data_IF_418354016666
#
_entry.id   IF_418354016666
#
_cell.length_a   1.000
_cell.length_b   1.000
_cell.length_c   1.000
_cell.angle_alpha   90.00
_cell.angle_beta   90.00
_cell.angle_gamma   90.00
#
_symmetry.space_group_name_H-M   'P 1'
#
loop_
_entity.id
_entity.type
_entity.pdbx_description
1 polymer ?
#
# COMPACT_ATOMS: atom_id res chain seq x y z
N UNK A 1 2.70 -18.71 20.76
CA UNK A 1 1.92 -19.14 21.20
C UNK A 1 0.77 -18.92 20.75
N UNK A 2 0.22 -19.39 19.73
CA UNK A 2 -0.80 -19.34 18.68
C UNK A 2 -2.32 -19.76 19.34
N UNK A 3 -3.26 -18.79 19.74
CA UNK A 3 -4.54 -18.52 20.13
C UNK A 3 -5.24 -18.65 18.98
N UNK A 4 -5.16 -20.09 18.54
CA UNK A 4 -6.34 -20.76 17.17
C UNK A 4 -7.69 -20.40 17.60
N UNK A 5 -8.70 -19.52 17.38
CA UNK A 5 -9.85 -19.45 17.79
C UNK A 5 -10.84 -20.01 17.05
N UNK A 6 -11.22 -21.05 16.93
CA UNK A 6 -12.19 -22.01 16.24
C UNK A 6 -13.37 -21.07 16.16
N UNK A 7 -14.38 -20.36 15.00
CA UNK A 7 -15.69 -20.67 15.32
C UNK A 7 -16.13 -21.39 14.39
N UNK A 8 -17.09 -21.60 15.39
CA UNK A 8 -18.46 -23.01 14.91
C UNK A 8 -19.29 -21.91 14.34
N UNK A 9 -19.95 -22.84 13.24
CA UNK A 9 -20.82 -22.51 12.24
C UNK A 9 -22.42 -22.52 12.67
N UNK A 10 -22.89 -21.63 12.88
CA UNK A 10 -24.12 -22.20 13.21
C UNK A 10 -25.31 -21.79 12.21
N UNK A 11 -25.84 -23.14 11.05
CA UNK A 11 -26.31 -22.87 10.04
C UNK A 11 -28.25 -22.68 10.84
N UNK A 12 -28.62 -21.36 10.38
CA UNK A 12 -29.76 -20.86 10.17
C UNK A 12 -30.45 -21.65 8.73
N UNK A 13 -31.45 -22.68 8.78
CA UNK A 13 -32.34 -22.34 7.48
C UNK A 13 -33.05 -20.98 7.51
N UNK A 14 -33.08 -20.61 6.32
CA UNK A 14 -34.60 -20.15 6.28
C UNK A 14 -35.07 -20.60 4.98
N UNK A 15 -35.96 -20.84 5.60
CA UNK A 15 -37.00 -20.96 3.77
C UNK A 15 -37.77 -19.79 3.58
N UNK A 16 -37.37 -19.62 2.02
CA UNK A 16 -37.68 -17.88 1.06
C UNK A 16 -38.90 -18.63 0.38
N UNK A 17 -40.21 -18.20 0.39
CA UNK A 17 -41.24 -18.18 0.26
C UNK A 17 -41.46 -17.56 -1.22
N UNK A 18 -41.64 -17.93 -2.47
CA UNK A 18 -41.32 -17.44 -3.88
C UNK A 18 -42.99 -16.74 -4.22
N UNK A 19 -42.80 -15.03 -4.03
CA UNK A 19 -44.05 -14.43 -4.71
C UNK A 19 -43.31 -13.62 -6.08
N UNK A 20 -43.68 -14.37 -7.47
CA UNK A 20 -43.56 -13.54 -8.72
C UNK A 20 -44.54 -12.70 -8.65
N UNK A 21 -43.74 -11.48 -8.59
CA UNK A 21 -44.32 -9.93 -9.10
C UNK A 21 -43.53 -9.64 -10.90
N UNK A 22 -44.53 -9.94 -11.62
CA UNK A 22 -44.20 -9.20 -13.02
C UNK A 22 -43.72 -7.91 -13.36
N UNK A 23 -42.16 -7.69 -13.72
CA UNK A 23 -42.07 -6.15 -13.80
C UNK A 23 -41.39 -6.28 -15.15
N UNK A 24 -42.26 -5.49 -16.12
CA UNK A 24 -41.96 -5.46 -17.52
C UNK A 24 -40.74 -4.52 -17.50
N UNK A 25 -39.13 -5.02 -18.08
CA UNK A 25 -38.00 -4.42 -18.31
C UNK A 25 -38.06 -3.60 -19.67
N UNK A 26 -37.63 -2.14 -19.39
CA UNK A 26 -37.58 -1.02 -20.35
C UNK A 26 -36.15 -1.54 -20.29
N UNK A 27 -35.80 -1.82 -21.64
CA UNK A 27 -34.29 -1.27 -22.17
C UNK A 27 -33.99 -0.44 -22.30
N UNK A 28 -33.29 0.14 -21.38
CA UNK A 28 -32.12 1.17 -21.58
C UNK A 28 -31.06 0.98 -22.18
N UNK A 29 -30.70 1.69 -23.45
CA UNK A 29 -29.83 1.13 -24.65
C UNK A 29 -28.16 1.67 -23.50
N UNK A 30 -27.51 1.07 -23.41
CA UNK A 30 -26.60 1.12 -22.22
C UNK A 30 -25.42 2.12 -23.24
N UNK A 31 -24.90 3.13 -23.59
CA UNK A 31 -24.25 3.61 -24.63
C UNK A 31 -23.11 3.32 -24.50
N UNK A 32 -22.09 2.64 -25.47
CA UNK A 32 -20.72 2.04 -25.64
C UNK A 32 -19.81 3.08 -24.63
N UNK A 33 -19.32 3.39 -23.96
CA UNK A 33 -18.34 4.29 -23.16
C UNK A 33 -16.94 4.10 -24.63
N UNK A 34 -16.97 4.71 -25.30
CA UNK A 34 -15.49 4.95 -25.81
C UNK A 34 -14.27 4.48 -25.55
N UNK A 35 -14.04 3.40 -25.62
CA UNK A 35 -12.31 3.16 -24.76
C UNK A 35 -11.21 4.21 -25.81
N UNK A 36 -10.99 5.43 -25.16
CA UNK A 36 -9.69 6.03 -25.55
C UNK A 36 -8.40 5.17 -24.75
N UNK A 37 -7.48 5.02 -25.50
CA UNK A 37 -6.73 4.32 -25.37
C UNK A 37 -5.96 5.24 -24.12
N UNK A 38 -5.87 4.46 -22.74
CA UNK A 38 -4.78 5.17 -21.55
C UNK A 38 -3.42 5.14 -21.92
N UNK A 39 -3.16 6.36 -22.31
CA UNK A 39 -1.64 7.05 -22.32
C UNK A 39 -0.97 6.84 -21.31
N UNK A 40 -0.35 5.71 -20.69
CA UNK A 40 0.74 5.98 -19.43
C UNK A 40 1.40 7.19 -19.47
N UNK A 41 0.77 8.04 -18.30
CA UNK A 41 1.61 9.39 -17.64
C UNK A 41 3.10 8.82 -17.41
N UNK A 42 3.71 9.54 -17.65
CA UNK A 42 5.87 9.19 -18.03
C UNK A 42 5.53 9.25 -16.35
N UNK A 43 6.04 8.37 -15.70
CA UNK A 43 6.29 7.91 -14.21
C UNK A 43 7.72 8.88 -13.97
N UNK A 44 7.95 9.98 -14.44
CA UNK A 44 8.91 10.72 -14.34
C UNK A 44 8.96 11.65 -13.14
N UNK A 45 8.00 11.82 -12.43
CA UNK A 45 7.54 12.48 -10.79
C UNK A 45 8.06 12.15 -9.85
N UNK A 46 8.79 11.28 -9.70
CA UNK A 46 9.70 11.17 -8.46
C UNK A 46 10.59 11.82 -8.20
N UNK A 47 10.89 13.35 -8.52
CA UNK A 47 12.12 13.85 -8.42
C UNK A 47 13.00 13.48 -6.48
N UNK A 48 12.55 13.22 -5.77
CA UNK A 48 12.92 12.84 -4.50
C UNK A 48 13.59 11.59 -4.09
N UNK A 49 13.72 10.56 -4.92
CA UNK A 49 14.32 9.14 -4.70
C UNK A 49 15.55 9.47 -4.86
N UNK A 50 16.69 8.10 -3.68
CA UNK A 50 17.59 8.37 -3.78
C UNK A 50 18.47 7.50 -5.23
N UNK A 51 19.60 8.54 -5.36
CA UNK A 51 20.31 8.43 -6.74
C UNK A 51 20.65 7.06 -6.91
N UNK A 52 20.56 6.87 -8.16
CA UNK A 52 20.53 4.85 -8.65
C UNK A 52 22.01 4.40 -8.37
N UNK A 53 21.35 3.31 -7.11
CA UNK A 53 22.32 2.41 -7.53
C UNK A 53 22.74 1.95 -8.72
N UNK A 54 23.93 1.96 -8.70
CA UNK A 54 25.19 1.48 -10.29
C UNK A 54 25.66 0.40 -10.20
N UNK A 55 25.29 -0.31 -9.12
CA UNK A 55 26.04 -1.67 -8.90
C UNK A 55 24.52 -2.81 -8.42
N UNK A 56 24.30 -4.19 -8.79
CA UNK A 56 23.87 -5.52 -8.21
C UNK A 56 24.50 -5.88 -7.16
N UNK A 57 25.31 -5.69 -6.43
CA UNK A 57 26.40 -5.44 -5.34
C UNK A 57 25.83 -5.18 -3.95
N UNK A 58 25.29 -4.13 -3.90
CA UNK A 58 24.33 -3.75 -2.59
C UNK A 58 23.40 -3.68 -2.28
N UNK A 59 22.91 -4.15 -1.59
CA UNK A 59 21.86 -4.41 -0.79
C UNK A 59 20.89 -3.10 -0.47
N UNK A 60 19.97 -2.11 -0.36
CA UNK A 60 19.52 -0.70 0.08
C UNK A 60 19.57 -0.92 1.70
N UNK A 61 20.22 0.46 2.49
CA UNK A 61 20.25 0.04 3.59
C UNK A 61 18.49 0.49 4.05
N UNK A 62 18.78 -0.86 5.00
CA UNK A 62 17.13 -1.01 5.53
C UNK A 62 16.47 0.27 6.27
N UNK A 63 15.38 0.67 5.96
CA UNK A 63 14.84 1.78 6.94
C UNK A 63 13.50 0.72 7.93
N UNK A 64 13.32 1.40 8.87
CA UNK A 64 11.88 0.78 10.04
C UNK A 64 10.34 1.56 9.88
N UNK A 65 10.08 0.96 9.27
CA UNK A 65 8.61 0.98 8.98
C UNK A 65 7.88 0.45 10.51
N UNK A 66 7.01 1.15 10.86
CA UNK A 66 5.45 0.79 11.63
C UNK A 66 4.18 0.55 11.44
N UNK A 67 3.66 -0.39 12.10
CA UNK A 67 2.26 -0.44 12.30
C UNK A 67 2.73 0.12 13.80
N UNK A 68 1.56 1.36 13.30
CA UNK A 68 0.87 2.01 14.16
C UNK A 68 -0.07 1.61 15.25
N UNK A 69 0.29 2.75 16.35
CA UNK A 69 -0.59 1.81 17.42
C UNK A 69 -1.22 3.82 18.27
N UNK A 70 -0.95 4.87 17.32
CA UNK A 70 -1.25 5.75 18.06
C UNK A 70 -0.61 6.86 17.39
N UNK A 71 -1.50 8.11 17.38
CA UNK A 71 -1.84 9.45 16.71
C UNK A 71 -1.37 10.40 17.89
N UNK A 72 -0.33 10.06 18.90
CA UNK A 72 0.12 11.13 19.95
C UNK A 72 1.26 11.80 19.37
N UNK A 73 0.89 13.62 19.20
CA UNK A 73 2.00 13.97 18.52
C UNK A 73 3.15 14.23 18.66
N UNK A 74 3.25 13.64 20.23
CA UNK A 74 5.08 13.40 20.57
C UNK A 74 5.93 12.08 20.23
N UNK A 75 4.75 10.91 20.98
CA UNK A 75 5.40 9.87 20.23
C UNK A 75 5.65 9.74 18.71
N UNK A 76 4.72 10.70 18.03
CA UNK A 76 5.08 10.62 16.07
C UNK A 76 6.31 11.55 15.98
N UNK A 77 6.72 12.50 16.80
CA UNK A 77 7.68 13.57 16.66
C UNK A 77 8.81 12.92 17.28
N UNK A 78 8.91 11.71 17.69
CA UNK A 78 10.31 11.07 18.37
C UNK A 78 10.66 10.13 17.53
N UNK A 79 9.58 9.08 16.88
CA UNK A 79 9.29 8.30 15.74
C UNK A 79 10.14 9.32 14.60
N UNK A 80 9.85 10.50 14.20
CA UNK A 80 10.31 10.74 12.94
C UNK A 80 12.11 11.29 13.29
N UNK A 81 12.39 11.91 14.38
CA UNK A 81 13.77 11.91 15.24
C UNK A 81 14.34 10.96 14.93
N UNK A 82 13.58 9.34 15.41
CA UNK A 82 14.70 8.16 14.97
C UNK A 82 14.80 8.14 13.50
N UNK A 83 13.65 8.30 12.76
CA UNK A 83 13.87 7.66 11.15
C UNK A 83 15.12 8.50 10.88
N UNK A 84 14.96 9.55 11.39
CA UNK A 84 16.00 11.06 10.43
C UNK A 84 17.59 10.87 11.02
N UNK A 85 17.99 9.45 12.11
CA UNK A 85 18.94 9.32 12.45
C UNK A 85 19.22 7.52 12.08
N UNK A 86 18.23 7.24 11.43
CA UNK A 86 18.95 5.58 10.43
C UNK A 86 19.16 6.05 9.39
N UNK A 87 18.45 4.89 8.18
CA UNK A 87 18.69 5.51 7.31
C UNK A 87 18.08 5.99 6.38
N UNK A 88 18.58 6.28 5.39
CA UNK A 88 17.43 7.44 4.06
C UNK A 88 17.08 6.14 3.57
N UNK A 89 15.62 6.14 2.99
CA UNK A 89 15.08 5.67 2.48
C UNK A 89 13.42 5.88 2.46
N UNK A 90 12.38 4.86 2.52
CA UNK A 90 11.33 4.49 2.29
C UNK A 90 10.68 3.85 3.59
N UNK A 91 9.74 4.88 4.83
CA UNK A 91 9.27 4.66 5.94
C UNK A 91 7.95 4.84 5.82
N UNK A 92 7.65 3.31 5.89
CA UNK A 92 5.72 3.11 6.05
C UNK A 92 5.19 3.79 7.25
N UNK A 93 4.52 3.76 7.83
CA UNK A 93 3.49 4.37 9.02
C UNK A 93 2.46 3.60 8.24
N UNK A 94 1.89 2.53 9.01
CA UNK A 94 0.45 1.75 8.94
C UNK A 94 -0.16 2.05 10.04
N UNK A 95 -1.77 2.50 9.75
CA UNK A 95 -2.76 2.73 11.13
C UNK A 95 -3.68 1.50 10.73
N UNK A 96 -3.34 0.57 9.82
CA UNK A 96 -4.18 -0.38 9.76
C UNK A 96 -5.56 -0.17 8.93
N UNK A 97 -6.92 -0.97 9.50
CA UNK A 97 -7.83 -1.32 8.61
C UNK A 97 -8.70 0.41 8.63
N UNK A 98 -9.33 0.55 7.26
CA UNK A 98 -10.36 1.48 7.15
C UNK A 98 -11.24 1.44 8.26
N UNK A 99 -12.30 2.34 8.68
CA UNK A 99 -13.18 2.79 9.15
C UNK A 99 -13.80 3.83 8.96
N UNK A 100 -15.35 3.70 8.66
CA UNK A 100 -16.21 4.73 8.45
C UNK A 100 -16.96 5.72 9.76
N UNK A 101 -16.87 6.73 10.18
CA UNK A 101 -17.31 7.12 11.27
C UNK A 101 -18.70 7.80 10.90
N UNK A 102 -19.18 7.70 9.49
CA UNK A 102 -20.62 7.80 8.93
C UNK A 102 -20.60 9.51 9.07
N UNK A 103 -21.12 9.78 7.62
CA UNK A 103 -21.38 11.11 7.36
C UNK A 103 -19.96 11.47 5.90
N UNK A 104 -19.45 10.99 5.69
CA UNK A 104 -18.20 10.72 4.60
C UNK A 104 -17.19 11.29 5.73
N UNK A 105 -16.81 10.91 6.76
CA UNK A 105 -15.80 10.17 7.44
C UNK A 105 -14.82 9.25 7.63
N UNK A 106 -14.00 9.53 6.90
CA UNK A 106 -12.84 8.09 7.46
C UNK A 106 -11.86 8.12 8.06
N UNK A 107 -11.10 6.96 8.32
CA UNK A 107 -9.69 6.99 8.71
C UNK A 107 -9.61 5.44 9.23
N UNK A 108 -9.06 4.99 10.11
CA UNK A 108 -8.64 3.65 10.52
C UNK A 108 -8.55 3.33 12.05
N UNK A 109 -8.95 1.80 12.09
CA UNK A 109 -9.00 1.42 13.36
C UNK A 109 -7.13 0.76 13.37
N UNK A 110 -6.52 0.97 14.52
CA UNK A 110 -5.26 1.53 14.32
C UNK A 110 -4.31 -0.11 15.55
N UNK A 111 -3.22 -0.34 15.07
CA UNK A 111 -3.01 -1.50 15.99
C UNK A 111 -2.65 -1.66 17.71
N UNK A 112 -3.24 -0.43 18.02
CA UNK A 112 -3.48 -0.10 19.19
C UNK A 112 -4.62 -0.22 19.70
N UNK A 113 -5.71 -1.05 18.84
CA UNK A 113 -7.20 -0.79 18.53
C UNK A 113 -8.17 0.74 19.27
N UNK A 114 -7.47 1.85 18.28
CA UNK A 114 -8.26 2.65 18.68
C UNK A 114 -8.60 3.15 17.25
N UNK A 115 -9.67 3.98 17.06
CA UNK A 115 -10.84 4.59 16.18
C UNK A 115 -10.10 5.94 15.82
N UNK A 116 -8.81 6.01 14.39
CA UNK A 116 -8.53 7.26 14.26
C UNK A 116 -8.71 7.66 12.90
N UNK A 117 -9.20 9.00 13.03
CA UNK A 117 -9.98 9.88 12.07
C UNK A 117 -8.72 9.92 10.84
N UNK A 118 -8.68 10.06 9.89
CA UNK A 118 -7.87 10.88 8.89
C UNK A 118 -7.23 12.26 9.25
N UNK A 119 -8.20 13.50 9.81
CA UNK A 119 -7.59 14.36 10.39
C UNK A 119 -6.36 14.06 11.57
N UNK A 120 -6.66 13.00 12.49
CA UNK A 120 -5.73 12.73 13.33
C UNK A 120 -4.60 11.92 13.23
N UNK A 121 -4.82 11.36 11.85
CA UNK A 121 -3.50 10.84 11.64
C UNK A 121 -2.75 11.75 10.31
N UNK A 122 -3.50 12.93 9.70
CA UNK A 122 -2.72 13.80 8.99
C UNK A 122 -1.52 14.66 10.46
N UNK A 123 -2.28 14.97 11.09
CA UNK A 123 -1.57 15.70 12.49
C UNK A 123 -0.35 14.68 13.03
N UNK A 124 -0.40 13.13 13.02
CA UNK A 124 0.44 12.58 13.43
C UNK A 124 1.31 12.70 12.37
N UNK A 125 1.33 12.37 11.04
CA UNK A 125 2.45 12.41 10.16
C UNK A 125 2.69 13.91 9.96
N UNK A 126 2.57 14.94 9.92
CA UNK A 126 2.82 16.05 10.22
C UNK A 126 3.56 16.53 10.97
N UNK A 127 3.48 15.89 12.49
CA UNK A 127 4.35 16.40 13.36
C UNK A 127 6.11 14.95 13.29
N UNK A 128 5.37 13.67 12.59
CA UNK A 128 6.77 12.76 12.28
C UNK A 128 7.68 13.32 10.96
N UNK A 129 6.92 13.95 10.43
CA UNK A 129 7.79 15.02 9.23
C UNK A 129 8.60 16.02 9.70
N UNK A 130 7.74 17.29 10.97
CA UNK A 130 8.77 18.12 11.82
C UNK A 130 10.06 17.04 12.35
N UNK A 131 9.63 16.17 13.24
CA UNK A 131 10.63 15.16 13.62
C UNK A 131 12.16 14.73 12.71
N UNK A 132 11.25 14.54 11.61
CA UNK A 132 13.11 14.01 10.54
C UNK A 132 13.54 15.25 10.58
N UNK A 133 12.69 16.69 10.13
CA UNK A 133 13.12 17.68 9.92
C UNK A 133 14.52 18.59 10.81
N UNK A 134 13.73 18.64 11.93
CA UNK A 134 14.36 19.04 12.92
C UNK A 134 15.28 18.06 13.62
N UNK A 135 15.56 16.75 13.48
CA UNK A 135 16.71 15.63 13.91
C UNK A 135 17.61 15.12 12.53
N UNK A 136 17.17 15.93 11.46
CA UNK A 136 18.00 15.58 10.42
C UNK A 136 19.35 15.50 9.98
N UNK A 137 19.93 15.17 9.62
CA UNK A 137 21.74 15.06 9.14
C UNK A 137 21.97 15.44 7.76
N UNK A 138 23.28 15.75 7.22
CA UNK A 138 23.37 15.60 5.77
C UNK A 138 23.04 14.73 4.87
N UNK A 139 22.83 13.40 5.54
CA UNK A 139 22.39 11.72 5.06
C UNK A 139 20.95 11.74 5.02
N UNK A 140 20.30 12.78 5.58
CA UNK A 140 18.68 12.19 5.79
C UNK A 140 17.64 12.56 4.52
N UNK A 141 17.29 11.74 3.74
CA UNK A 141 16.50 11.74 3.12
C UNK A 141 15.33 10.46 2.88
N UNK A 142 14.39 10.91 3.63
CA UNK A 142 12.94 9.71 3.89
C UNK A 142 11.71 10.55 3.30
N UNK A 143 11.37 9.28 2.80
CA UNK A 143 9.83 9.07 1.99
C UNK A 143 8.93 8.68 3.13
N UNK A 144 7.46 8.82 3.35
CA UNK A 144 6.74 8.51 4.28
C UNK A 144 5.92 7.40 3.32
N UNK A 145 5.52 6.52 3.36
CA UNK A 145 4.39 5.82 2.94
C UNK A 145 3.29 6.07 4.32
N UNK A 146 1.89 6.30 3.92
CA UNK A 146 1.01 6.83 4.85
C UNK A 146 0.07 6.05 4.35
N UNK A 147 0.08 4.48 5.44
CA UNK A 147 -0.49 3.06 5.02
C UNK A 147 -2.05 2.99 5.96
N UNK A 148 -2.71 2.39 5.13
CA UNK A 148 -3.97 1.91 5.56
C UNK A 148 -3.92 0.04 4.64
N UNK A 149 -4.60 -0.62 5.32
CA UNK A 149 -4.95 -2.18 5.05
C UNK A 149 -6.44 -2.23 4.56
N UNK A 150 -6.70 -3.30 3.03
CA UNK A 150 -7.98 -3.50 2.97
C UNK A 150 -8.31 -4.90 3.54
N UNK A 151 -8.23 -4.90 4.95
CA UNK A 151 -8.75 -5.97 5.64
C UNK A 151 -10.29 -5.14 6.10
N UNK A 152 -11.17 -6.34 6.30
CA UNK A 152 -12.45 -6.17 6.59
C UNK A 152 -12.79 -6.41 7.74
N UNK A 153 -13.06 -5.86 8.83
CA UNK A 153 -13.66 -6.13 9.92
C UNK A 153 -15.39 -5.52 10.27
N UNK A 154 -15.86 -6.45 10.77
CA UNK A 154 -17.75 -5.83 10.73
C UNK A 154 -18.23 -4.53 10.96
N UNK A 155 -17.35 -3.78 11.32
CA UNK A 155 -17.50 -2.76 12.26
C UNK A 155 -16.43 -1.47 11.48
N UNK A 156 -15.71 -1.84 9.93
CA UNK A 156 -14.94 -0.81 9.43
C UNK A 156 -15.91 -0.28 8.67
N UNK A 157 -15.96 -0.11 7.70
CA UNK A 157 -16.39 0.85 6.33
C UNK A 157 -17.75 -0.32 5.10
N UNK A 158 -18.54 0.19 5.09
CA UNK A 158 -19.92 -0.50 4.11
C UNK A 158 -19.57 -1.15 3.07
N UNK A 159 -19.31 -2.25 2.64
CA UNK A 159 -19.31 -3.27 1.84
C UNK A 159 -19.74 -2.92 0.09
N UNK A 160 -19.53 -1.63 0.15
CA UNK A 160 -19.79 -0.92 -1.21
C UNK A 160 -19.16 -0.53 -1.81
N UNK A 161 -18.57 0.01 -3.45
CA UNK A 161 -17.91 0.90 -4.38
C UNK A 161 -17.12 1.74 -3.74
N UNK A 162 -18.70 2.76 -3.22
CA UNK A 162 -18.60 3.76 -3.14
C UNK A 162 -18.39 4.02 -2.04
N UNK A 163 -18.55 3.32 -0.75
CA UNK A 163 -17.94 3.71 0.45
C UNK A 163 -16.17 3.55 0.21
N UNK A 164 -15.85 2.43 -0.33
CA UNK A 164 -13.95 2.43 -0.34
C UNK A 164 -13.74 3.12 -1.88
N UNK A 165 -14.43 3.52 -2.67
CA UNK A 165 -13.59 4.76 -3.48
C UNK A 165 -13.83 6.35 -2.68
N UNK A 166 -14.87 6.33 -1.41
CA UNK A 166 -14.71 7.46 -1.02
C UNK A 166 -13.72 7.37 0.01
N UNK A 167 -13.77 6.21 0.86
CA UNK A 167 -12.33 6.34 1.56
C UNK A 167 -11.18 6.88 1.30
N UNK A 168 -10.91 6.02 -0.05
CA UNK A 168 -9.53 6.04 -0.59
C UNK A 168 -9.55 7.57 -1.25
N UNK A 169 -10.27 8.13 -1.37
CA UNK A 169 -10.20 9.31 -2.22
C UNK A 169 -10.04 10.36 -1.23
N UNK A 170 -10.44 9.93 -0.03
CA UNK A 170 -10.12 10.72 1.07
C UNK A 170 -8.41 10.74 1.86
N UNK A 171 -7.98 9.29 1.76
CA UNK A 171 -6.82 9.14 2.22
C UNK A 171 -5.89 10.08 1.10
N UNK A 172 -6.00 10.15 -0.31
CA UNK A 172 -5.41 10.87 -1.58
C UNK A 172 -5.38 12.40 -1.24
N UNK A 173 -6.73 12.57 -0.58
CA UNK A 173 -6.57 14.39 0.24
C UNK A 173 -5.56 14.59 1.46
N UNK A 174 -6.11 13.97 2.15
CA UNK A 174 -5.02 13.31 3.22
C UNK A 174 -3.22 13.86 2.73
N UNK A 175 -3.10 12.85 2.12
CA UNK A 175 -1.46 12.90 1.76
C UNK A 175 -0.94 14.13 0.56
N UNK A 176 -2.01 14.83 0.03
CA UNK A 176 -1.91 16.14 -0.76
C UNK A 176 -1.42 17.37 0.29
N UNK A 177 -2.39 16.85 1.25
CA UNK A 177 -2.20 17.68 2.78
C UNK A 177 -1.09 18.08 3.17
N UNK A 178 -0.52 16.65 3.89
CA UNK A 178 0.62 16.76 4.33
C UNK A 178 1.94 17.02 3.57
N UNK A 179 1.67 16.31 1.85
CA UNK A 179 2.83 16.94 1.21
C UNK A 179 2.86 18.33 1.27
N UNK A 180 1.41 19.09 1.23
CA UNK A 180 1.39 20.51 0.66
C UNK A 180 2.40 21.01 2.54
N UNK A 181 2.05 20.35 3.23
CA UNK A 181 2.54 20.83 4.69
C UNK A 181 4.47 20.81 4.91
N UNK A 182 4.80 19.91 4.50
CA UNK A 182 6.10 19.72 3.84
C UNK A 182 6.58 20.56 2.83
N UNK A 183 6.00 20.88 2.26
CA UNK A 183 6.62 21.67 0.99
C UNK A 183 6.72 23.13 1.76
N UNK A 184 5.42 24.26 2.32
CA UNK A 184 5.25 24.99 2.95
C UNK A 184 5.99 25.29 4.04
N UNK A 185 6.69 24.08 4.75
CA UNK A 185 7.59 24.41 6.11
C UNK A 185 9.34 24.10 5.61
N UNK A 186 9.30 23.60 3.94
CA UNK A 186 10.87 23.76 3.31
C UNK A 186 11.16 22.62 4.12
N UNK A 187 10.45 21.39 4.22
CA UNK A 187 11.15 20.16 4.65
C UNK A 187 11.60 19.19 3.67
N UNK A 188 13.03 19.90 2.85
CA UNK A 188 13.24 19.20 1.82
C UNK A 188 13.68 18.03 1.96
N UNK A 189 14.29 17.48 2.95
CA UNK A 189 14.46 16.08 2.96
C UNK A 189 13.42 15.44 3.18
N UNK A 190 12.08 15.63 3.12
CA UNK A 190 10.71 14.39 3.81
C UNK A 190 10.22 14.49 2.38
N UNK A 191 9.23 13.60 1.93
CA UNK A 191 8.04 13.50 1.09
C UNK A 191 7.04 12.80 1.53
N UNK A 192 6.42 12.91 1.52
CA UNK A 192 4.97 12.10 1.71
C UNK A 192 4.04 11.71 0.48
N UNK A 193 3.90 10.17 0.61
CA UNK A 193 2.96 9.47 -0.43
C UNK A 193 2.49 8.50 0.65
N UNK A 194 1.30 7.84 -0.42
CA UNK A 194 0.55 6.93 -0.03
C UNK A 194 0.57 5.26 0.08
N UNK A 195 0.41 4.59 1.13
CA UNK A 195 0.32 3.25 1.48
C UNK A 195 -0.40 2.45 1.37
N UNK A 196 -0.22 0.81 1.19
CA UNK A 196 -1.69 0.30 1.57
C UNK A 196 -0.67 -0.98 1.62
N UNK A 197 -1.54 -1.76 2.34
CA UNK A 197 -1.05 -3.32 3.21
C UNK A 197 -2.76 -4.04 2.33
N UNK A 198 -2.47 -4.28 0.91
CA UNK A 198 -3.08 -5.18 0.09
C UNK A 198 -2.78 -5.98 -0.14
N UNK A 199 -3.84 -6.81 0.72
CA UNK A 199 -3.99 -8.43 0.59
C UNK A 199 -5.13 -9.35 -0.20
N UNK A 200 -4.45 -9.88 -1.52
CA UNK A 200 -5.92 -11.24 -1.76
C UNK A 200 -6.85 -11.75 -1.39
N UNK A 201 -6.79 -11.96 0.08
CA UNK A 201 -7.52 -12.99 0.96
C UNK A 201 -8.59 -11.94 1.94
N UNK A 202 -8.07 -10.96 2.19
CA UNK A 202 -8.87 -10.03 2.82
C UNK A 202 -9.34 -8.89 2.94
N UNK A 203 -9.87 -8.70 0.98
CA UNK A 203 -11.29 -8.41 0.51
C UNK A 203 -11.54 -8.57 -0.49
N UNK A 204 -12.45 -8.25 -1.39
CA UNK A 204 -12.31 -8.45 -2.79
C UNK A 204 -12.14 -7.28 -3.85
N UNK A 205 -11.55 -8.06 -5.42
CA UNK A 205 -10.60 -7.12 -5.66
C UNK A 205 -11.88 -5.98 -6.18
N UNK A 206 -12.81 -6.01 -6.38
CA UNK A 206 -13.78 -4.65 -6.61
C UNK A 206 -14.07 -3.78 -5.83
N UNK A 207 -13.99 -4.08 -4.50
CA UNK A 207 -13.90 -2.68 -3.70
C UNK A 207 -12.34 -2.60 -3.03
N UNK A 208 -11.55 -3.46 -3.14
CA UNK A 208 -10.01 -2.71 -3.20
C UNK A 208 -9.72 -2.10 -4.35
N UNK A 209 -9.96 -2.32 -5.59
CA UNK A 209 -9.57 -2.07 -6.06
C UNK A 209 -10.35 -0.14 -6.57
N UNK A 210 -11.64 -0.26 -5.63
CA UNK A 210 -12.39 0.80 -5.73
C UNK A 210 -11.78 2.18 -4.71
N UNK A 211 -11.04 1.45 -3.93
CA UNK A 211 -10.13 2.23 -2.83
C UNK A 211 -9.01 3.02 -3.63
N UNK A 212 -7.96 2.22 -4.48
CA UNK A 212 -6.84 2.15 -5.16
C UNK A 212 -7.71 3.90 -6.12
N UNK A 213 -8.49 3.41 -6.89
CA UNK A 213 -9.07 4.14 -7.89
C UNK A 213 -9.79 5.78 -7.59
N UNK A 214 -10.06 5.50 -6.23
CA UNK A 214 -10.39 6.74 -5.37
C UNK A 214 -9.13 7.37 -4.70
N UNK A 215 -8.19 6.97 -4.50
CA UNK A 215 -7.08 7.28 -4.19
C UNK A 215 -6.35 8.15 -5.43
N UNK A 216 -5.86 7.33 -6.73
CA UNK A 216 -5.78 7.56 -7.97
C UNK A 216 -6.67 8.84 -8.47
N UNK A 217 -7.86 9.00 -8.28
CA UNK A 217 -8.55 10.09 -8.74
C UNK A 217 -8.61 11.47 -8.38
N UNK A 218 -7.56 11.95 -7.24
CA UNK A 218 -7.48 12.73 -6.58
C UNK A 218 -6.11 13.57 -6.15
N UNK A 219 -4.51 12.71 -6.65
CA UNK A 219 -3.50 12.78 -6.23
C UNK A 219 -2.81 12.03 -7.27
N UNK A 220 -1.45 12.63 -7.44
CA UNK A 220 -0.28 12.09 -8.36
C UNK A 220 0.59 11.85 -7.54
N UNK A 221 0.39 11.70 -6.37
CA UNK A 221 1.26 11.18 -5.39
C UNK A 221 1.74 9.69 -5.30
N UNK A 222 2.61 8.97 -5.13
CA UNK A 222 2.43 7.43 -5.35
C UNK A 222 2.00 6.56 -4.01
N UNK A 223 1.29 5.86 -4.86
CA UNK A 223 0.77 4.75 -3.71
C UNK A 223 1.15 3.40 -3.41
N UNK A 224 1.98 3.41 -2.67
CA UNK A 224 3.06 1.59 -2.78
C UNK A 224 2.09 0.71 -1.74
N UNK A 225 2.13 -0.31 -2.74
CA UNK A 225 1.34 -1.39 -2.45
C UNK A 225 2.20 -2.74 -1.85
N UNK A 226 2.17 -2.68 -0.36
CA UNK A 226 2.89 -3.18 0.37
C UNK A 226 2.48 -4.48 1.20
N UNK A 227 1.54 -5.19 0.81
CA UNK A 227 0.80 -6.60 1.02
C UNK A 227 1.37 -7.41 0.06
N UNK A 228 0.27 -8.84 -0.16
CA UNK A 228 1.31 -10.05 -0.61
C UNK A 228 0.02 -9.85 -1.90
N UNK A 229 0.88 -11.20 -2.77
CA UNK A 229 0.26 -11.91 -3.90
C UNK A 229 -0.16 -13.34 -3.30
N UNK A 230 -0.69 -14.43 -2.29
CA UNK A 230 -0.86 -15.32 -2.48
C UNK A 230 -2.02 -15.84 -3.29
N UNK A 231 -1.41 -17.01 -3.89
CA UNK A 231 -2.05 -17.36 -5.18
C UNK A 231 -3.13 -18.02 -4.76
N UNK A 232 -4.19 -17.45 -5.87
CA UNK A 232 -5.53 -18.39 -5.36
C UNK A 232 -6.85 -17.36 -5.18
N UNK A 233 -6.66 -16.37 -4.87
CA UNK A 233 -7.48 -15.70 -4.14
C UNK A 233 -8.51 -14.36 -5.51
N UNK A 234 -6.97 -13.61 -5.96
CA UNK A 234 -7.31 -12.79 -7.08
C UNK A 234 -6.81 -13.25 -8.71
N UNK A 235 -6.99 -12.97 -9.45
CA UNK A 235 -6.28 -13.59 -10.89
C UNK A 235 -5.23 -12.38 -10.83
N UNK A 236 -3.83 -12.73 -11.70
CA UNK A 236 -3.12 -12.14 -12.03
C UNK A 236 -3.06 -10.60 -12.32
N UNK A 237 -4.13 -10.41 -13.34
CA UNK A 237 -4.56 -9.42 -13.87
C UNK A 237 -5.06 -8.25 -12.58
N UNK A 238 -5.89 -9.02 -11.72
CA UNK A 238 -6.28 -8.28 -10.76
C UNK A 238 -5.32 -7.86 -9.25
N UNK A 239 -4.49 -8.76 -9.33
CA UNK A 239 -3.21 -8.13 -8.38
C UNK A 239 -2.36 -7.31 -9.40
N UNK A 240 -1.69 -7.57 -10.67
CA UNK A 240 -1.10 -6.52 -11.46
C UNK A 240 -1.83 -4.92 -11.02
N UNK A 241 -3.35 -5.38 -11.25
CA UNK A 241 -3.90 -4.00 -11.63
C UNK A 241 -3.75 -2.93 -10.30
N UNK A 242 -4.05 -3.91 -9.02
CA UNK A 242 -4.24 -3.12 -7.75
C UNK A 242 -2.61 -2.61 -7.12
N UNK A 243 -1.37 -3.62 -7.13
CA UNK A 243 -0.17 -3.14 -7.05
C UNK A 243 0.54 -2.25 -8.20
N UNK A 244 0.06 -2.79 -9.39
CA UNK A 244 1.03 -1.95 -10.64
C UNK A 244 -0.12 -1.15 -11.74
N UNK A 245 -0.61 -1.93 -12.01
CA UNK A 245 -1.63 -1.20 -13.23
C UNK A 245 -2.66 -0.02 -13.21
N UNK A 246 -3.22 0.00 -11.77
CA UNK A 246 -3.40 1.66 -11.75
C UNK A 246 -2.41 2.63 -11.63
N UNK A 247 -2.96 3.70 -11.75
CA UNK A 247 -2.27 4.84 -12.47
C UNK A 247 -1.31 5.58 -12.00
N UNK A 248 -0.91 5.50 -10.58
CA UNK A 248 0.21 5.91 -9.63
C UNK A 248 0.79 4.04 -8.54
N UNK A 249 0.16 3.33 -8.86
CA UNK A 249 0.57 2.49 -8.01
C UNK A 249 2.33 2.39 -8.25
N UNK A 250 2.39 1.64 -7.21
CA UNK A 250 4.11 1.08 -6.78
C UNK A 250 4.38 -0.37 -5.91
N UNK A 251 4.57 -1.34 -6.62
CA UNK A 251 4.62 -2.27 -5.85
C UNK A 251 6.07 -2.18 -4.39
N UNK A 252 6.08 -2.67 -3.49
CA UNK A 252 6.92 -2.48 -2.62
C UNK A 252 6.47 -4.28 -1.48
N UNK A 253 6.68 -5.45 -2.33
CA UNK A 253 6.17 -6.19 -2.13
C UNK A 253 6.64 -6.96 -0.47
N UNK A 254 5.80 -7.58 0.25
CA UNK A 254 6.17 -8.74 1.50
C UNK A 254 6.69 -9.97 1.22
N UNK A 255 8.11 -9.63 1.73
CA UNK A 255 9.07 -10.93 1.16
C UNK A 255 8.97 -11.46 2.54
N UNK A 256 8.23 -12.00 3.06
CA UNK A 256 8.61 -12.57 4.36
C UNK A 256 9.38 -13.96 4.70
N UNK A 257 9.16 -14.51 3.57
CA UNK A 257 10.11 -15.54 2.68
C UNK A 257 10.50 -15.29 1.95
N UNK A 258 11.76 -16.85 1.53
CA UNK A 258 11.71 -16.78 -0.05
C UNK A 258 11.17 -17.38 -1.21
N UNK A 259 10.03 -17.67 -0.54
CA UNK A 259 8.87 -18.67 -1.31
C UNK A 259 7.91 -17.46 -1.90
N UNK A 260 7.73 -16.28 -1.53
CA UNK A 260 6.58 -14.84 -1.88
C UNK A 260 7.50 -14.51 -3.09
N UNK A 261 8.70 -14.23 -2.83
CA UNK A 261 9.51 -13.99 -3.92
C UNK A 261 8.95 -14.69 -5.57
N UNK A 262 9.28 -15.91 -5.04
CA UNK A 262 9.51 -16.88 -5.79
C UNK A 262 8.50 -18.01 -6.64
N UNK A 263 7.26 -17.95 -5.86
CA UNK A 263 6.16 -18.46 -6.17
C UNK A 263 4.50 -17.69 -6.47
N UNK A 264 4.88 -16.49 -5.70
CA UNK A 264 3.73 -15.29 -5.93
C UNK A 264 4.31 -14.08 -6.91
N UNK A 265 5.79 -13.22 -6.54
CA UNK A 265 5.66 -11.76 -7.09
C UNK A 265 6.56 -11.82 -8.72
N UNK A 266 7.39 -13.54 -8.91
CA UNK A 266 8.13 -13.15 -10.07
C UNK A 266 7.12 -14.15 -10.76
N UNK A 267 5.94 -15.03 -10.49
CA UNK A 267 5.42 -15.76 -11.67
C UNK A 267 4.17 -14.18 -12.17
N UNK A 268 4.27 -13.54 -11.22
CA UNK A 268 3.16 -12.16 -11.18
C UNK A 268 3.55 -11.37 -12.48
N UNK A 269 5.26 -11.02 -12.56
CA UNK A 269 5.80 -10.69 -13.34
C UNK A 269 5.96 -10.55 -14.76
N UNK A 270 6.46 -11.95 -14.32
CA UNK A 270 6.72 -12.90 -15.71
C UNK A 270 4.92 -13.07 -16.46
N UNK A 271 4.07 -12.83 -16.18
CA UNK A 271 2.94 -12.85 -16.51
C UNK A 271 2.12 -11.55 -17.05
N UNK A 272 2.84 -10.43 -16.21
CA UNK A 272 2.87 -8.95 -16.67
C UNK A 272 3.99 -8.57 -17.85
N UNK A 273 4.97 -8.83 -18.05
CA UNK A 273 5.80 -9.18 -19.07
C UNK A 273 4.97 -9.89 -20.39
N UNK A 274 4.12 -10.71 -20.54
CA UNK A 274 3.65 -11.48 -21.62
C UNK A 274 2.09 -11.13 -21.99
N UNK A 275 1.40 -10.08 -20.88
CA UNK A 275 0.16 -9.35 -21.47
C UNK A 275 -0.07 -8.21 -20.80
N UNK A 276 0.84 -7.63 -20.29
CA UNK A 276 0.55 -6.22 -20.02
C UNK A 276 1.73 -5.38 -20.52
N UNK A 277 2.44 -6.05 -21.94
CA UNK A 277 3.43 -5.25 -22.59
C UNK A 277 4.66 -4.91 -21.54
N UNK A 278 4.95 -5.12 -20.37
CA UNK A 278 6.23 -4.89 -19.63
C UNK A 278 5.85 -5.66 -18.42
N UNK A 279 7.31 -5.42 -17.90
CA UNK A 279 7.54 -5.92 -16.24
C UNK A 279 7.04 -5.09 -15.53
N UNK A 280 6.86 -5.43 -14.01
CA UNK A 280 6.39 -4.81 -12.98
C UNK A 280 7.43 -3.87 -12.70
N UNK A 281 7.74 -2.47 -12.25
CA UNK A 281 8.88 -1.65 -11.62
C UNK A 281 8.83 -2.00 -9.78
N UNK A 282 8.67 -2.85 -9.29
CA UNK A 282 9.19 -3.20 -8.29
C UNK A 282 9.91 -2.12 -7.24
N UNK A 283 9.80 -1.28 -6.64
CA UNK A 283 10.81 -0.34 -5.87
C UNK A 283 11.39 -0.39 -4.66
N UNK A 284 11.15 -2.51 -4.12
CA UNK A 284 11.90 -2.39 -2.71
C UNK A 284 10.76 -3.92 -2.61
N UNK A 285 11.75 -4.13 -0.93
CA UNK A 285 10.93 -4.79 -0.35
C UNK A 285 10.75 -4.21 0.82
N UNK A 286 8.95 -5.22 1.52
CA UNK A 286 9.46 -4.85 3.17
C UNK A 286 9.25 -6.45 3.89
N UNK A 287 10.46 -6.91 4.97
CA UNK A 287 10.03 -7.89 6.09
C UNK A 287 9.72 -7.26 7.26
N UNK A 288 9.08 -8.50 8.17
CA UNK A 288 8.52 -8.04 9.18
C UNK A 288 9.54 -8.86 10.36
N UNK A 289 9.43 -8.21 11.49
CA UNK A 289 10.30 -8.34 12.50
C UNK A 289 10.00 -8.93 13.60
N UNK A 290 9.45 -10.39 12.92
CA UNK A 290 8.75 -11.78 13.46
C UNK A 290 9.84 -12.34 13.17
N UNK A 291 10.12 -13.79 14.51
CA UNK A 291 11.23 -14.73 14.34
C UNK A 291 10.35 -15.71 13.65
N UNK A 292 11.40 -15.60 12.45
CA UNK A 292 11.44 -16.80 11.61
C UNK A 292 10.74 -16.48 10.07
N UNK A 293 10.90 -15.03 9.97
CA UNK A 293 10.19 -14.34 9.01
C UNK A 293 12.13 -13.72 7.91
N UNK A 294 12.36 -13.78 7.16
CA UNK A 294 13.22 -12.71 6.05
C UNK A 294 13.49 -11.83 6.81
N UNK A 295 15.23 -11.72 7.11
CA UNK A 295 15.52 -10.00 7.59
C UNK A 295 15.63 -9.15 6.06
N UNK A 296 15.95 -8.03 6.46
CA UNK A 296 15.76 -7.08 5.22
C UNK A 296 16.46 -7.56 4.08
N UNK A 297 17.52 -7.47 4.49
CA UNK A 297 19.07 -8.08 3.26
C UNK A 297 18.42 -9.54 2.54
N UNK A 298 17.85 -10.16 3.55
CA UNK A 298 17.21 -11.58 2.49
C UNK A 298 16.29 -11.63 1.89
N UNK A 299 15.45 -11.13 2.34
CA UNK A 299 13.57 -9.93 1.24
C UNK A 299 14.39 -9.48 0.32
N UNK A 300 15.41 -8.92 0.24
CA UNK A 300 15.58 -8.26 -0.80
C UNK A 300 16.45 -8.89 -1.55
N UNK A 301 17.52 -9.52 -1.29
CA UNK A 301 18.30 -10.70 -1.82
C UNK A 301 17.16 -11.84 -2.67
N UNK A 302 16.01 -12.37 -2.09
CA UNK A 302 15.23 -13.21 -2.36
C UNK A 302 14.34 -12.81 -4.04
N UNK A 303 13.72 -10.99 -3.57
CA UNK A 303 13.44 -10.77 -4.62
C UNK A 303 14.49 -10.29 -5.94
N UNK A 304 15.30 -9.88 -5.91
CA UNK A 304 16.32 -9.64 -6.53
C UNK A 304 16.74 -10.78 -7.96
N UNK A 305 17.02 -12.01 -6.63
CA UNK A 305 17.24 -13.46 -7.40
C UNK A 305 16.16 -13.84 -8.52
N UNK A 306 15.20 -13.92 -7.85
CA UNK A 306 13.61 -14.39 -8.32
C UNK A 306 13.39 -13.17 -9.81
N UNK A 307 13.48 -11.98 -9.61
CA UNK A 307 13.38 -10.99 -11.10
C UNK A 307 14.27 -11.39 -11.87
N UNK A 308 16.05 -11.74 -11.55
CA UNK A 308 17.10 -12.17 -12.28
C UNK A 308 17.02 -13.28 -12.98
N UNK A 309 16.19 -14.11 -12.74
CA UNK A 309 16.03 -14.99 -13.77
C UNK A 309 15.63 -15.15 -14.82
N UNK A 310 14.47 -13.96 -15.05
CA UNK A 310 13.86 -13.84 -16.47
C UNK A 310 14.44 -12.64 -16.99
N UNK A 311 14.46 -12.99 -18.78
CA UNK A 311 15.35 -11.39 -19.04
C UNK A 311 13.83 -10.36 -18.96
N UNK A 312 13.24 -10.51 -18.88
CA UNK A 312 11.98 -9.59 -19.24
C UNK A 312 11.89 -8.92 -17.78
N UNK A 313 12.24 -9.79 -16.67
CA UNK A 313 11.55 -9.12 -15.12
C UNK A 313 13.02 -8.46 -15.17
N UNK A 314 14.12 -8.98 -15.15
CA UNK A 314 15.59 -8.54 -15.09
C UNK A 314 15.65 -6.56 -15.43
N UNK A 315 14.98 -6.87 -16.17
CA UNK A 315 14.92 -5.02 -16.61
C UNK A 315 14.76 -3.98 -15.45
N UNK A 316 13.89 -4.61 -14.40
CA UNK A 316 13.40 -4.08 -13.54
C UNK A 316 14.43 -3.67 -12.31
N UNK A 317 15.47 -4.56 -12.28
CA UNK A 317 16.38 -4.88 -11.12
C UNK A 317 17.11 -3.28 -10.39
N UNK A 318 17.35 -2.49 -11.52
CA UNK A 318 17.65 -1.11 -11.51
C UNK A 318 16.92 -0.22 -10.55
N UNK A 319 15.38 -0.71 -10.25
CA UNK A 319 14.59 0.23 -9.73
C UNK A 319 14.01 -0.36 -8.42
N UNK A 320 14.90 -1.74 -7.93
CA UNK A 320 14.60 -1.96 -6.50
C UNK A 320 15.86 -0.86 -5.65
N UNK A 321 15.14 -0.13 -5.04
CA UNK A 321 16.15 0.89 -4.28
C UNK A 321 15.59 1.14 -2.81
N UNK A 322 14.34 0.69 -2.34
CA UNK A 322 14.17 0.30 -1.24
C UNK A 322 14.25 -0.92 -0.66
N UNK A 323 14.39 -1.17 0.70
CA UNK A 323 14.51 -2.14 1.89
C UNK A 323 13.68 -1.62 3.20
N UNK A 324 13.02 -2.22 3.42
CA UNK A 324 12.33 -1.74 5.12
C UNK A 324 11.60 -3.19 5.67
N UNK A 325 11.67 -2.44 7.18
CA UNK A 325 11.33 -4.21 8.21
C UNK A 325 10.27 -3.13 9.18
N UNK A 326 9.37 -4.09 8.62
CA UNK A 326 8.01 -3.33 9.66
C UNK A 326 8.01 -3.60 11.01
N UNK A 327 7.85 -3.21 12.30
CA UNK A 327 7.77 -3.54 13.34
C UNK A 327 6.16 -3.12 14.13
N UNK A 328 6.12 -4.11 15.28
CA UNK A 328 4.79 -3.48 15.59
C UNK A 328 5.20 -2.56 16.79
N UNK A 329 4.41 -1.66 17.38
CA UNK A 329 4.79 -0.36 17.70
C UNK A 329 4.10 -0.65 19.77
#
# INVERSE_FOLDING_TARGET
>A
MHIRRQFASHRVILVVLWILIGFSVARTQMASASSTPWHKPAKDSLQILPKKLTSPSSVPANTISLYESTTNSVTMYNQGCRAAHGSPGLVILDWGQPVSFGNSTYGTYDFGGHDDTDTAILHAVANFAQGVWDCRSSSTDIAIGIGESNYYSDYAIPLTTSAWYADGRQWGMMVNSIQSFITNNHYTVVGAYGAGDLEVEWENFTLTSSLVNGYNSVTSQVYFDFGDDSPGWWSSYQVWYVAYGARDNLPLPEIYYNADATYDWEPLDVWACRYEGGPIYFKGTMSENVSGTNPPSQAFLALYNAEASNSCTARNLPGLIFSTEIFHT
#
